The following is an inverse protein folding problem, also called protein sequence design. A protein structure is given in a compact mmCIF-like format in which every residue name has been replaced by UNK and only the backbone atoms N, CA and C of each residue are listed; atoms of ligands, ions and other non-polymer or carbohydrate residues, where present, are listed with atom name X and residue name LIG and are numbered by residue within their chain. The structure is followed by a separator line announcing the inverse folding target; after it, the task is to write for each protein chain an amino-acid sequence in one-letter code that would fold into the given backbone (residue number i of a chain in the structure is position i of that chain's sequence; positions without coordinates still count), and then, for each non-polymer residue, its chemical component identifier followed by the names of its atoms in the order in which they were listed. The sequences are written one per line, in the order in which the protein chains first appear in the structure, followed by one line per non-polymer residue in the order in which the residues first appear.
data_IF_446790493438
#
_entry.id   IF_446790493438
#
_cell.length_a   1.000
_cell.length_b   1.000
_cell.length_c   1.000
_cell.angle_alpha   90.00
_cell.angle_beta   90.00
_cell.angle_gamma   90.00
#
_symmetry.space_group_name_H-M   'P 1'
#
loop_
_entity.id
_entity.type
_entity.pdbx_description
1 polymer ?
#
# COMPACT_ATOMS: atom_id res chain seq x y z
N UNK A 1 -16.31 7.00 13.11
CA UNK A 1 -16.84 6.01 13.67
C UNK A 1 -16.12 4.84 12.52
N UNK A 2 -15.07 4.64 11.73
CA UNK A 2 -14.92 4.16 10.55
C UNK A 2 -15.48 2.34 9.83
N UNK A 3 -16.00 2.01 9.00
CA UNK A 3 -16.55 1.09 8.91
C UNK A 3 -15.71 0.30 8.51
N UNK A 4 -14.67 0.41 8.42
CA UNK A 4 -13.32 -0.59 7.92
C UNK A 4 -12.93 -1.68 9.41
N UNK A 5 -12.98 -0.77 10.90
CA UNK A 5 -12.34 -1.07 11.64
C UNK A 5 -12.75 -2.84 12.29
N UNK A 6 -14.07 -2.81 12.35
CA UNK A 6 -14.62 -3.98 12.67
C UNK A 6 -14.54 -5.55 11.65
N UNK A 7 -14.80 -5.07 10.00
CA UNK A 7 -14.81 -6.29 9.72
C UNK A 7 -13.38 -6.76 9.23
N UNK A 8 -12.51 -6.58 8.97
CA UNK A 8 -11.10 -6.71 8.88
C UNK A 8 -10.65 -7.33 9.72
N UNK A 9 -10.78 -6.54 10.62
CA UNK A 9 -9.86 -8.12 12.29
C UNK A 9 -10.62 -8.73 12.86
N UNK A 10 -11.98 -8.96 12.49
CA UNK A 10 -12.79 -9.87 12.67
C UNK A 10 -12.75 -10.37 11.91
N UNK A 11 -12.13 -10.67 9.96
CA UNK A 11 -12.02 -11.35 8.90
C UNK A 11 -10.57 -12.22 9.25
N UNK A 12 -10.14 -11.08 9.45
CA UNK A 12 -8.63 -11.79 9.66
C UNK A 12 -8.18 -12.90 10.88
N UNK A 13 -9.10 -12.87 11.97
CA UNK A 13 -9.02 -13.27 13.29
C UNK A 13 -9.89 -14.61 13.05
N UNK A 14 -10.47 -14.66 12.31
CA UNK A 14 -11.55 -16.04 11.59
C UNK A 14 -10.71 -17.05 10.46
N UNK A 15 -10.23 -16.12 9.62
CA UNK A 15 -9.41 -17.06 8.54
C UNK A 15 -8.01 -17.28 8.97
N UNK A 16 -7.42 -16.80 10.44
CA UNK A 16 -6.12 -16.83 10.72
C UNK A 16 -4.79 -16.04 9.06
N UNK A 17 -3.87 -15.84 9.74
CA UNK A 17 -3.08 -14.76 9.00
C UNK A 17 -1.89 -16.14 8.56
N UNK A 18 -1.89 -16.51 7.15
CA UNK A 18 -1.00 -17.26 6.33
C UNK A 18 -0.89 -18.09 5.21
N UNK A 19 -0.03 -18.07 4.19
CA UNK A 19 -0.30 -18.21 3.14
C UNK A 19 0.98 -19.92 2.83
N UNK A 20 -0.53 -20.59 2.44
CA UNK A 20 -0.08 -22.10 2.33
C UNK A 20 0.47 -22.87 0.85
N UNK A 21 -0.25 -21.60 0.30
CA UNK A 21 -0.14 -22.17 -1.14
C UNK A 21 0.05 -20.72 -2.02
N UNK A 22 0.59 -21.17 -3.31
CA UNK A 22 1.00 -19.72 -4.31
C UNK A 22 -0.72 -19.61 -5.14
N UNK A 23 -1.09 -21.02 -5.11
CA UNK A 23 -2.40 -21.39 -6.40
C UNK A 23 -3.18 -21.90 -5.62
N UNK A 24 -3.83 -22.13 -4.10
CA UNK A 24 -5.14 -22.22 -3.34
C UNK A 24 -6.23 -21.11 -3.84
N UNK A 25 -7.20 -21.14 -3.25
CA UNK A 25 -8.03 -20.45 -2.90
C UNK A 25 -7.48 -19.42 -2.09
N UNK A 26 -7.99 -17.84 -2.85
CA UNK A 26 -7.31 -16.48 -2.34
C UNK A 26 -8.64 -16.08 -1.64
N UNK A 27 -8.40 -16.13 -0.45
CA UNK A 27 -9.48 -15.06 0.89
C UNK A 27 -9.30 -13.72 0.82
N UNK A 28 -8.08 -13.78 1.15
CA UNK A 28 -7.51 -11.86 1.45
C UNK A 28 -6.64 -11.52 0.57
N UNK A 29 -6.89 -10.16 0.53
CA UNK A 29 -5.27 -9.70 -0.62
C UNK A 29 -4.99 -8.43 -0.15
N UNK A 30 -3.68 -7.92 0.09
CA UNK A 30 -3.60 -6.61 0.47
C UNK A 30 -2.68 -5.94 -0.78
N UNK A 31 -3.60 -4.72 -1.03
CA UNK A 31 -2.67 -4.01 -2.18
C UNK A 31 -2.78 -2.57 -1.83
N UNK A 32 -1.43 -2.01 -2.81
CA UNK A 32 -1.92 -0.52 -2.59
C UNK A 32 -2.01 -0.05 -4.13
N UNK A 33 -2.97 1.06 -3.81
CA UNK A 33 -3.89 1.66 -4.68
C UNK A 33 -2.66 2.96 -5.55
N UNK A 34 -1.79 2.73 -6.32
CA UNK A 34 -1.13 3.80 -7.09
C UNK A 34 -1.40 5.26 -6.88
N UNK A 35 -0.59 5.96 -6.06
CA UNK A 35 -1.08 7.83 -5.83
C UNK A 35 -0.40 8.56 -6.55
N UNK A 36 0.12 9.98 -5.72
CA UNK A 36 0.65 11.10 -6.46
C UNK A 36 2.46 10.51 -6.27
N UNK A 37 2.76 9.47 -5.67
CA UNK A 37 4.38 9.10 -6.06
C UNK A 37 4.83 8.70 -7.25
N UNK A 38 3.64 8.46 -8.39
CA UNK A 38 3.88 8.16 -9.64
C UNK A 38 4.53 9.80 -9.91
N UNK A 39 3.75 10.91 -9.75
CA UNK A 39 4.04 12.18 -10.32
C UNK A 39 5.78 12.40 -9.84
N UNK A 40 6.48 11.85 -9.19
CA UNK A 40 7.85 11.63 -9.07
C UNK A 40 8.56 11.36 -10.06
N UNK A 41 7.87 10.63 -11.04
CA UNK A 41 8.49 10.06 -11.60
C UNK A 41 9.17 10.96 -13.64
N UNK A 42 10.21 11.07 -14.07
CA UNK A 42 11.03 11.51 -14.71
C UNK A 42 11.83 10.71 -15.50
N UNK A 43 11.74 11.41 -16.64
CA UNK A 43 12.94 10.23 -18.14
C UNK A 43 14.55 10.48 -17.18
N UNK A 44 14.60 10.72 -16.39
CA UNK A 44 16.31 10.90 -15.39
C UNK A 44 16.15 9.43 -14.23
N UNK A 45 14.87 9.86 -13.72
CA UNK A 45 15.45 8.79 -12.44
C UNK A 45 14.58 7.66 -13.20
N UNK A 46 13.59 7.37 -13.95
CA UNK A 46 12.47 6.04 -14.23
C UNK A 46 13.32 5.23 -14.27
N UNK A 47 14.02 4.75 -14.74
CA UNK A 47 15.67 3.77 -14.97
C UNK A 47 15.67 3.08 -13.46
N UNK A 48 16.00 3.87 -12.45
CA UNK A 48 16.48 3.45 -11.42
C UNK A 48 15.56 3.32 -10.05
N UNK A 49 14.10 3.74 -11.07
CA UNK A 49 13.25 3.60 -9.49
C UNK A 49 12.59 2.43 -10.60
N UNK A 50 13.14 1.50 -11.66
CA UNK A 50 12.77 0.18 -11.86
C UNK A 50 11.33 0.52 -12.74
N UNK A 51 11.12 1.72 -13.28
CA UNK A 51 9.97 1.96 -14.55
C UNK A 51 10.70 1.90 -15.64
N UNK A 52 10.26 1.02 -16.92
CA UNK A 52 10.44 1.25 -18.13
C UNK A 52 9.84 2.32 -19.12
N UNK A 53 8.54 2.72 -18.40
CA UNK A 53 8.12 3.90 -19.07
C UNK A 53 7.21 4.97 -18.06
N UNK A 54 6.84 5.99 -18.02
CA UNK A 54 6.24 7.13 -17.51
C UNK A 54 4.66 6.43 -17.19
N UNK A 55 4.01 6.11 -16.14
CA UNK A 55 2.60 5.72 -16.18
C UNK A 55 1.75 6.87 -16.60
N UNK A 56 0.92 6.72 -16.99
CA UNK A 56 -0.64 7.46 -16.67
C UNK A 56 -1.33 7.30 -15.53
N UNK A 57 -1.25 8.02 -14.66
CA UNK A 57 -2.20 7.79 -13.24
C UNK A 57 -3.49 8.05 -13.42
N UNK A 58 -4.08 8.48 -14.73
CA UNK A 58 -5.74 8.16 -14.96
C UNK A 58 -6.14 6.34 -15.13
N UNK A 59 -5.30 6.08 -16.45
CA UNK A 59 -5.11 4.87 -16.49
C UNK A 59 -4.68 3.83 -15.60
N UNK A 60 -3.51 4.31 -14.84
CA UNK A 60 -3.19 3.33 -14.02
C UNK A 60 -4.00 3.14 -12.69
N UNK A 61 -4.67 4.29 -12.26
CA UNK A 61 -6.12 4.37 -11.69
C UNK A 61 -7.43 2.99 -12.00
N UNK A 62 -7.56 3.21 -13.14
CA UNK A 62 -8.79 2.64 -13.55
C UNK A 62 -8.42 1.31 -13.87
N UNK A 63 -7.17 0.47 -14.41
CA UNK A 63 -6.32 -0.57 -14.57
C UNK A 63 -6.56 -1.37 -12.93
N UNK A 64 -6.04 -0.51 -11.59
CA UNK A 64 -6.18 -1.42 -10.91
C UNK A 64 -7.73 -0.93 -10.00
N UNK A 65 -8.63 -0.51 -10.10
CA UNK A 65 -10.04 -0.41 -9.78
C UNK A 65 -10.28 -1.59 -10.35
N UNK A 66 -10.56 -1.51 -11.79
CA UNK A 66 -10.77 -2.78 -12.35
C UNK A 66 -10.28 -4.07 -12.09
N UNK A 67 -9.06 -3.96 -11.35
CA UNK A 67 -8.16 -5.61 -10.75
C UNK A 67 -9.25 -5.56 -9.52
N UNK A 68 -9.02 -4.83 -8.35
CA UNK A 68 -9.84 -4.78 -7.66
C UNK A 68 -10.96 -5.58 -7.29
N UNK A 69 -11.63 -4.71 -8.33
CA UNK A 69 -13.45 -5.32 -8.46
C UNK A 69 -13.46 -6.55 -8.92
N UNK A 70 -12.55 -7.20 -9.88
CA UNK A 70 -12.82 -8.48 -10.56
C UNK A 70 -12.14 -9.97 -9.10
N UNK A 71 -11.68 -9.33 -8.26
CA UNK A 71 -11.16 -10.00 -6.96
C UNK A 71 -12.21 -10.08 -5.58
N UNK A 72 -13.07 -9.00 -5.85
CA UNK A 72 -14.32 -8.58 -5.19
C UNK A 72 -14.98 -9.42 -5.15
N UNK A 73 -15.15 -9.53 -6.99
CA UNK A 73 -16.93 -10.04 -7.41
C UNK A 73 -16.33 -11.78 -7.19
N UNK A 74 -15.40 -12.02 -7.36
CA UNK A 74 -14.79 -13.31 -6.67
C UNK A 74 -14.44 -13.69 -5.65
N UNK A 75 -14.77 -13.02 -4.07
CA UNK A 75 -15.32 -13.02 -3.33
C UNK A 75 -14.06 -13.14 -2.46
N UNK A 76 -13.32 -12.73 -2.70
CA UNK A 76 -11.45 -11.89 -2.09
C UNK A 76 -11.91 -10.54 -1.68
N UNK A 77 -11.37 -11.01 -0.46
CA UNK A 77 -10.77 -9.35 0.58
C UNK A 77 -10.21 -8.69 -0.17
N UNK A 78 -10.50 -7.62 -0.22
CA UNK A 78 -9.12 -6.60 -0.45
C UNK A 78 -9.02 -5.69 0.57
N UNK A 79 -8.11 -5.64 0.97
CA UNK A 79 -7.11 -4.95 1.81
C UNK A 79 -6.59 -3.60 1.02
N UNK A 80 -6.27 -2.71 1.31
CA UNK A 80 -5.39 -1.35 1.43
C UNK A 80 -4.54 -1.20 2.06
N UNK A 81 -3.28 -0.84 1.59
CA UNK A 81 -1.78 -0.83 2.72
C UNK A 81 -2.45 0.65 3.14
N UNK A 82 -2.47 1.56 2.77
CA UNK A 82 -3.13 2.70 2.80
C UNK A 82 -4.15 2.78 4.27
N UNK A 83 -5.22 2.00 4.08
CA UNK A 83 -5.88 1.98 5.17
C UNK A 83 -5.93 1.43 6.16
N UNK A 84 -4.91 0.71 6.31
CA UNK A 84 -4.27 -0.49 7.44
C UNK A 84 -3.07 0.43 8.26
N UNK A 85 -2.53 1.22 7.16
CA UNK A 85 -0.92 1.99 8.08
C UNK A 85 -2.09 3.28 8.73
N UNK A 86 -3.12 3.97 8.15
CA UNK A 86 -3.77 5.03 8.89
C UNK A 86 -4.56 4.44 9.97
N UNK A 87 -5.02 2.77 9.95
CA UNK A 87 -5.29 2.32 11.53
C UNK A 87 -4.61 1.91 12.27
N UNK A 88 -3.62 1.45 11.55
CA UNK A 88 -2.55 0.85 12.90
C UNK A 88 -1.90 2.27 13.38
N UNK A 89 -1.59 3.63 12.88
CA UNK A 89 -1.01 4.92 13.12
C UNK A 89 -2.06 5.78 14.05
N UNK A 90 -3.34 5.59 13.51
CA UNK A 90 -3.96 5.83 14.69
C UNK A 90 -4.39 5.85 16.01
N UNK A 91 -4.40 4.22 16.20
CA UNK A 91 -4.41 2.96 17.01
C UNK A 91 -3.00 3.05 18.38
N UNK A 92 -2.25 3.73 17.92
CA UNK A 92 -0.86 4.05 18.59
C UNK A 92 -0.14 5.27 18.32
N UNK A 93 -0.11 6.04 19.04
CA UNK A 93 0.96 7.39 19.02
C UNK A 93 2.55 6.71 18.83
N UNK A 94 2.99 5.62 19.60
CA UNK A 94 4.03 5.32 20.11
C UNK A 94 4.85 4.40 18.42
N UNK A 95 3.58 3.68 17.67
CA UNK A 95 3.43 3.52 16.36
C UNK A 95 3.95 4.39 15.40
N UNK A 96 3.20 5.86 15.50
CA UNK A 96 3.23 6.51 15.08
C UNK A 96 5.17 7.59 14.78
N UNK A 97 5.04 7.82 16.25
CA UNK A 97 6.31 8.19 16.40
C UNK A 97 7.86 7.52 15.64
N UNK A 98 7.46 5.80 16.15
CA UNK A 98 8.52 4.98 15.53
C UNK A 98 8.85 5.05 14.10
N UNK A 99 7.36 5.16 13.31
CA UNK A 99 7.47 5.28 11.93
C UNK A 99 8.44 5.98 11.46
N UNK A 100 8.11 7.68 11.97
CA UNK A 100 8.71 8.73 11.51
C UNK A 100 9.68 8.83 12.11
N UNK A 101 10.40 8.29 13.10
CA UNK A 101 11.78 7.99 13.61
C UNK A 101 12.50 7.04 12.36
N UNK A 102 12.17 6.15 11.88
CA UNK A 102 12.51 5.18 10.81
C UNK A 102 12.54 5.84 9.96
N UNK A 103 11.60 7.19 9.37
CA UNK A 103 11.21 7.56 7.68
C UNK A 103 12.93 8.29 7.59
N UNK A 104 12.44 9.62 9.25
CA UNK A 104 14.06 10.22 8.79
C UNK A 104 15.13 9.97 8.79
N UNK A 105 15.79 8.47 10.11
CA UNK A 105 16.46 7.86 9.51
C UNK A 105 17.08 7.33 8.01
N UNK A 106 16.15 6.63 7.67
CA UNK A 106 16.46 6.14 6.55
C UNK A 106 16.92 7.09 4.81
N UNK A 107 16.00 8.20 5.67
CA UNK A 107 15.37 9.14 4.33
C UNK A 107 17.41 9.99 4.44
N UNK A 108 17.89 9.70 3.07
CA UNK A 108 19.08 10.69 3.22
C UNK A 108 19.18 12.03 2.72
N UNK A 109 18.04 12.55 4.11
CA UNK A 109 18.40 14.09 3.90
C UNK A 109 19.99 14.78 4.32
N UNK A 110 20.62 13.82 4.39
CA UNK A 110 21.94 14.48 4.41
C UNK A 110 22.97 14.03 2.69
N UNK A 111 22.41 15.30 1.99
CA UNK A 111 23.29 15.85 1.06
C UNK A 111 22.89 16.86 0.30
N UNK A 112 23.93 17.95 1.06
CA UNK A 112 23.98 19.09 -0.45
C UNK A 112 23.20 20.56 0.86
N UNK A 113 23.78 20.59 1.64
CA UNK A 113 23.82 22.15 1.89
C UNK A 113 25.69 22.18 1.60
N UNK A 114 25.97 22.22 0.89
CA UNK A 114 27.58 23.33 0.27
C UNK A 114 27.17 24.86 0.52
N UNK A 115 27.90 25.31 1.81
CA UNK A 115 28.06 26.55 1.69
C UNK A 115 28.62 27.24 0.16
#
# INVERSE_FOLDING_TARGET
MNVYESKTKDILAQLGVGVQSECGKLDVVLMHRPGQELLRLTKDNLHQLLYDAIPNLSETHQSHDIFSQYLRDNGVHVLYLADLLYETLASSDEACQRIIDGIVANSHFDSQVST
#
